data_IF_972672178272
#
_entry.id   IF_972672178272
#
_cell.length_a   1.000
_cell.length_b   1.000
_cell.length_c   1.000
_cell.angle_alpha   90.00
_cell.angle_beta   90.00
_cell.angle_gamma   90.00
#
_symmetry.space_group_name_H-M   'P 1'
#
loop_
_entity.id
_entity.type
_entity.pdbx_description
1 polymer ?
#
# COMPACT_ATOMS: atom_id res chain seq x y z
N UNK A 1 -7.52 -0.64 -29.54
CA UNK A 1 -6.91 -0.16 -28.74
C UNK A 1 -5.83 0.77 -29.66
N UNK A 2 -5.28 1.99 -28.73
CA UNK A 2 -4.36 3.09 -29.40
C UNK A 2 -2.61 2.14 -28.79
N UNK A 3 -2.26 2.30 -29.32
CA UNK A 3 -0.55 1.82 -29.08
C UNK A 3 -0.19 1.81 -28.04
N UNK A 4 -0.07 2.69 -26.87
CA UNK A 4 0.28 2.83 -25.55
C UNK A 4 -0.79 1.84 -25.12
N UNK A 5 -1.62 1.52 -24.64
CA UNK A 5 -2.45 0.68 -24.39
C UNK A 5 -2.14 -0.58 -24.81
N UNK A 6 -2.05 -1.03 -26.34
CA UNK A 6 -1.32 -2.45 -26.46
C UNK A 6 -0.16 -2.72 -25.78
N UNK A 7 0.84 -1.30 -25.70
CA UNK A 7 2.26 -1.38 -25.11
C UNK A 7 2.31 -1.59 -23.82
N UNK A 8 0.84 -0.96 -22.56
CA UNK A 8 1.03 -1.37 -21.61
C UNK A 8 0.37 -2.75 -21.32
N UNK A 9 -0.19 -3.48 -22.01
CA UNK A 9 -0.91 -4.52 -21.91
C UNK A 9 0.25 -5.77 -22.08
N UNK A 10 1.39 -5.22 -23.40
CA UNK A 10 2.67 -5.93 -23.94
C UNK A 10 3.44 -6.19 -22.31
N UNK A 11 3.69 -5.34 -21.63
CA UNK A 11 4.91 -5.12 -20.85
C UNK A 11 3.55 -5.48 -19.52
N UNK A 12 2.77 -5.58 -19.19
CA UNK A 12 1.67 -6.64 -17.94
C UNK A 12 1.89 -7.58 -18.45
N UNK A 13 1.91 -8.10 -19.62
CA UNK A 13 2.03 -9.94 -19.63
C UNK A 13 3.52 -10.23 -19.66
N UNK A 14 4.31 -9.64 -19.42
CA UNK A 14 5.64 -10.36 -19.82
C UNK A 14 5.91 -9.93 -17.86
N UNK A 15 5.39 -8.72 -17.21
CA UNK A 15 5.77 -8.95 -15.76
C UNK A 15 4.87 -9.91 -14.70
N UNK A 16 3.49 -10.27 -15.74
CA UNK A 16 2.75 -11.80 -14.90
C UNK A 16 3.38 -12.97 -15.43
N UNK A 17 4.28 -12.99 -16.19
CA UNK A 17 5.05 -14.17 -16.62
C UNK A 17 6.60 -14.03 -15.94
N UNK A 18 6.58 -13.09 -14.84
CA UNK A 18 7.97 -13.50 -14.13
C UNK A 18 7.66 -13.52 -12.56
N UNK A 19 7.70 -13.63 -12.04
CA UNK A 19 7.53 -13.92 -10.67
C UNK A 19 8.11 -12.61 -9.90
N UNK A 20 7.61 -11.99 -9.16
CA UNK A 20 8.12 -11.06 -8.49
C UNK A 20 7.28 -10.64 -6.97
N UNK A 21 7.51 -12.04 -6.20
CA UNK A 21 6.99 -11.57 -4.76
C UNK A 21 8.14 -10.95 -3.64
N UNK A 22 7.49 -9.89 -2.96
CA UNK A 22 8.25 -8.88 -2.39
C UNK A 22 9.85 -9.53 -2.00
N UNK A 23 10.84 -8.49 -2.04
CA UNK A 23 12.22 -8.97 -1.70
C UNK A 23 12.90 -10.03 -3.38
N UNK A 24 11.89 -10.27 -3.73
CA UNK A 24 12.42 -11.33 -5.12
C UNK A 24 12.50 -10.75 -6.36
N UNK A 25 12.26 -9.36 -6.63
CA UNK A 25 11.72 -8.45 -7.43
C UNK A 25 12.78 -8.13 -8.90
N UNK A 26 14.14 -9.23 -8.61
CA UNK A 26 15.02 -8.39 -9.77
C UNK A 26 14.61 -8.80 -10.98
N UNK A 27 13.91 -9.43 -11.43
CA UNK A 27 13.98 -10.24 -12.83
C UNK A 27 12.69 -9.31 -13.68
N UNK A 28 12.07 -8.85 -12.40
CA UNK A 28 10.93 -7.64 -12.61
C UNK A 28 11.26 -5.92 -13.32
N UNK A 29 12.14 -5.93 -11.87
CA UNK A 29 12.62 -4.72 -12.11
C UNK A 29 13.81 -4.30 -13.39
N UNK A 30 14.58 -5.71 -13.75
CA UNK A 30 15.21 -5.91 -15.27
C UNK A 30 14.48 -5.53 -16.04
N UNK A 31 13.06 -6.17 -16.41
CA UNK A 31 12.18 -5.60 -17.35
C UNK A 31 11.91 -4.58 -17.59
N UNK A 32 11.35 -3.68 -16.15
CA UNK A 32 10.94 -2.60 -16.55
C UNK A 32 12.01 -1.70 -16.86
N UNK A 33 13.67 -1.81 -16.49
CA UNK A 33 14.37 -0.90 -16.61
C UNK A 33 14.57 -0.73 -18.09
N UNK A 34 14.43 -2.18 -18.18
CA UNK A 34 14.81 -2.37 -20.32
C UNK A 34 13.76 -1.79 -21.20
N UNK A 35 12.37 -1.49 -20.41
CA UNK A 35 11.29 -1.01 -21.18
C UNK A 35 11.53 0.08 -21.29
N UNK A 36 11.67 0.93 -20.15
CA UNK A 36 12.28 2.47 -19.73
C UNK A 36 13.27 2.95 -20.83
N UNK A 37 14.21 2.09 -20.80
CA UNK A 37 15.63 2.90 -21.39
C UNK A 37 15.49 2.62 -23.02
N UNK A 38 14.31 1.21 -23.51
CA UNK A 38 14.13 1.81 -25.04
C UNK A 38 13.35 3.17 -25.00
N UNK A 39 12.61 3.69 -24.10
CA UNK A 39 11.55 4.87 -24.57
C UNK A 39 11.77 6.01 -23.72
N UNK A 40 12.34 6.04 -22.79
CA UNK A 40 13.21 7.39 -21.92
C UNK A 40 14.69 7.33 -21.47
N UNK A 41 15.36 8.28 -21.99
CA UNK A 41 16.67 8.09 -21.37
C UNK A 41 17.20 8.23 -20.24
N UNK A 42 16.82 8.76 -18.86
CA UNK A 42 17.00 8.80 -17.79
C UNK A 42 17.04 7.56 -16.70
N UNK A 43 16.76 6.12 -17.12
CA UNK A 43 16.51 5.60 -16.64
C UNK A 43 18.01 5.25 -15.21
N UNK A 44 16.79 4.86 -14.08
CA UNK A 44 17.93 5.24 -12.58
C UNK A 44 17.61 3.47 -11.84
N UNK A 45 18.30 3.36 -11.50
CA UNK A 45 17.94 1.95 -10.60
C UNK A 45 18.32 2.15 -9.10
N UNK A 46 17.73 1.85 -7.95
CA UNK A 46 18.11 1.91 -6.45
C UNK A 46 17.58 0.07 -5.73
N UNK A 47 18.53 -0.54 -5.62
CA UNK A 47 18.05 -2.00 -5.76
C UNK A 47 17.23 -2.14 -6.82
N UNK A 48 15.97 -2.68 -6.12
CA UNK A 48 14.99 -3.33 -6.92
C UNK A 48 14.12 -2.29 -7.69
N UNK A 49 14.18 -1.05 -7.27
CA UNK A 49 13.25 0.15 -7.89
C UNK A 49 13.45 0.56 -8.87
N UNK A 50 12.80 0.94 -9.83
CA UNK A 50 13.62 1.62 -11.12
C UNK A 50 12.62 3.18 -11.21
N UNK A 51 13.41 3.84 -10.98
CA UNK A 51 12.66 5.26 -11.66
C UNK A 51 13.49 5.75 -12.66
N UNK A 52 12.63 7.09 -13.35
CA UNK A 52 12.84 8.03 -14.50
C UNK A 52 12.59 9.24 -13.99
N UNK A 53 13.23 10.25 -14.48
CA UNK A 53 13.15 11.96 -14.14
C UNK A 53 12.95 12.12 -15.23
N UNK A 54 11.67 13.26 -15.61
CA UNK A 54 11.92 14.20 -16.89
C UNK A 54 12.59 14.42 -17.08
N UNK A 55 13.70 14.81 -19.04
CA UNK A 55 14.09 15.59 -19.54
C UNK A 55 14.46 16.92 -19.35
N UNK A 56 13.16 17.51 -19.67
CA UNK A 56 12.91 18.78 -19.11
C UNK A 56 13.01 19.10 -17.38
N UNK A 57 13.82 18.54 -16.52
CA UNK A 57 13.52 19.17 -14.82
C UNK A 57 14.20 20.30 -15.12
N UNK A 58 13.11 21.10 -14.24
CA UNK A 58 14.36 22.14 -13.76
C UNK A 58 13.71 22.52 -11.94
N UNK A 59 14.80 23.16 -11.52
CA UNK A 59 14.92 23.47 -9.95
C UNK A 59 13.98 23.98 -9.64
N UNK A 60 13.27 24.87 -10.04
CA UNK A 60 12.39 26.27 -10.20
C UNK A 60 11.02 25.61 -10.48
N UNK A 61 10.62 23.97 -10.66
CA UNK A 61 9.40 23.84 -11.01
C UNK A 61 8.75 22.90 -9.59
N UNK A 62 7.82 22.55 -9.30
CA UNK A 62 7.05 21.82 -8.03
C UNK A 62 7.16 20.39 -8.72
N UNK A 63 7.24 19.40 -8.23
CA UNK A 63 7.81 18.13 -8.69
C UNK A 63 6.58 16.94 -8.65
N UNK A 64 6.29 16.82 -9.35
CA UNK A 64 5.11 15.43 -9.14
C UNK A 64 6.06 13.83 -9.16
N UNK A 65 6.00 13.09 -8.65
CA UNK A 65 6.04 11.63 -8.55
C UNK A 65 4.55 10.77 -8.98
N UNK A 66 5.03 9.83 -10.03
CA UNK A 66 4.40 8.95 -10.29
C UNK A 66 4.47 7.56 -9.58
N UNK A 67 3.88 6.82 -8.45
CA UNK A 67 4.92 5.52 -7.92
C UNK A 67 3.57 4.46 -8.21
N UNK A 68 4.05 2.85 -8.30
CA UNK A 68 3.39 2.21 -8.71
C UNK A 68 4.49 0.49 -8.31
N UNK A 69 3.86 -0.08 -7.53
CA UNK A 69 4.42 -1.42 -7.05
C UNK A 69 4.97 -2.47 -8.01
N UNK A 70 5.95 -3.10 -7.81
CA UNK A 70 5.88 -4.08 -8.78
C UNK A 70 6.46 -5.77 -7.95
N UNK A 71 5.98 -5.66 -6.91
CA UNK A 71 6.12 -7.08 -6.05
C UNK A 71 4.66 -7.23 -6.12
N UNK A 72 4.56 -8.38 -5.70
CA UNK A 72 3.07 -9.27 -5.32
C UNK A 72 3.30 -9.91 -4.28
N UNK A 73 2.17 -10.19 -3.50
CA UNK A 73 1.87 -11.32 -2.59
C UNK A 73 2.32 -13.07 -3.41
N UNK A 74 2.44 -13.79 -2.04
CA UNK A 74 2.36 -15.02 -2.55
C UNK A 74 0.88 -15.54 -2.82
N UNK A 75 1.55 -16.62 -4.03
CA UNK A 75 0.09 -16.83 -4.51
C UNK A 75 -1.15 -17.69 -3.61
N UNK A 76 -2.22 -16.67 -3.62
CA UNK A 76 -3.33 -17.62 -2.81
C UNK A 76 -3.53 -19.17 -3.53
N UNK A 77 -4.42 -19.97 -2.37
CA UNK A 77 -5.37 -21.09 -2.95
C UNK A 77 -6.69 -21.35 -3.94
N UNK A 78 -6.20 -21.90 -4.55
CA UNK A 78 -7.27 -21.96 -6.04
C UNK A 78 -7.31 -21.47 -6.60
N UNK A 79 -6.67 -21.06 -7.24
CA UNK A 79 -5.99 -20.70 -8.80
C UNK A 79 -6.70 -21.75 -9.64
N UNK A 80 -7.44 -21.42 -10.53
CA UNK A 80 -7.51 -22.20 -12.10
C UNK A 80 -6.76 -22.31 -13.33
N UNK A 81 -6.23 -21.05 -13.02
CA UNK A 81 -5.50 -20.20 -14.19
C UNK A 81 -4.30 -20.69 -13.85
N UNK A 82 -3.11 -21.08 -14.48
CA UNK A 82 -1.90 -20.46 -13.87
C UNK A 82 -1.30 -19.04 -13.63
N UNK A 83 -0.96 -18.76 -12.50
CA UNK A 83 -0.59 -17.18 -11.64
C UNK A 83 0.23 -16.99 -12.81
N UNK A 84 1.18 -17.33 -13.20
CA UNK A 84 2.59 -17.05 -13.83
C UNK A 84 2.15 -16.82 -15.50
N UNK A 85 0.76 -17.40 -16.07
CA UNK A 85 0.69 -17.44 -17.46
C UNK A 85 -0.06 -16.42 -17.76
N UNK A 86 -0.12 -15.31 -18.38
CA UNK A 86 -1.21 -14.33 -19.08
C UNK A 86 -2.07 -15.00 -19.50
N UNK A 87 -3.05 -14.95 -19.27
CA UNK A 87 -4.33 -15.60 -19.73
C UNK A 87 -5.06 -14.16 -20.58
N UNK A 88 -5.70 -14.41 -21.39
CA UNK A 88 -6.45 -13.36 -22.13
C UNK A 88 -7.75 -13.81 -22.21
N UNK A 89 -8.78 -13.85 -21.34
CA UNK A 89 -10.29 -13.91 -21.87
C UNK A 89 -11.60 -12.92 -21.62
N UNK A 90 -12.39 -12.42 -22.40
CA UNK A 90 -13.57 -12.11 -22.33
C UNK A 90 -12.90 -10.43 -21.97
N UNK A 91 -12.09 -10.35 -22.53
CA UNK A 91 -11.34 -9.33 -22.24
C UNK A 91 -10.64 -8.85 -20.86
N UNK A 92 -10.87 -9.61 -20.33
CA UNK A 92 -9.66 -9.94 -18.69
C UNK A 92 -8.72 -10.43 -18.82
N UNK A 93 -7.53 -9.67 -18.45
CA UNK A 93 -5.90 -10.37 -18.31
C UNK A 93 -5.99 -10.64 -16.96
N UNK A 94 -5.96 -12.00 -16.83
CA UNK A 94 -5.60 -13.30 -15.27
C UNK A 94 -4.30 -13.17 -15.82
N UNK A 95 -3.89 -13.01 -13.91
CA UNK A 95 -2.50 -13.19 -13.30
C UNK A 95 -2.29 -12.81 -12.32
N UNK A 96 -1.72 -12.94 -11.86
CA UNK A 96 -0.86 -12.73 -9.98
C UNK A 96 -0.17 -11.13 -10.04
N UNK A 97 -0.28 -10.38 -9.81
CA UNK A 97 -0.39 -9.05 -9.93
C UNK A 97 -0.61 -8.00 -10.98
N UNK A 98 -1.54 -8.59 -12.13
CA UNK A 98 -2.19 -8.23 -12.83
C UNK A 98 -3.46 -6.79 -12.41
N UNK A 99 -3.87 -7.01 -11.33
CA UNK A 99 -4.65 -5.83 -10.71
C UNK A 99 -3.81 -4.84 -10.16
N UNK A 100 -2.84 -5.95 -8.94
CA UNK A 100 -2.18 -5.38 -7.70
C UNK A 100 -1.27 -5.42 -7.97
N UNK A 101 -0.27 -4.86 -8.28
CA UNK A 101 -0.31 -3.33 -8.86
C UNK A 101 -0.28 -2.64 -10.40
N UNK A 102 0.03 -4.17 -11.15
CA UNK A 102 0.33 -4.30 -12.49
C UNK A 102 0.17 -3.60 -13.41
N UNK A 103 -1.38 -3.48 -13.47
CA UNK A 103 -2.37 -2.57 -14.03
C UNK A 103 -1.79 -1.02 -14.17
N UNK A 104 -2.21 -0.30 -12.93
CA UNK A 104 -1.61 1.12 -12.60
C UNK A 104 -0.11 1.18 -12.65
N UNK A 105 0.89 0.42 -12.63
CA UNK A 105 2.30 0.25 -12.84
C UNK A 105 2.31 0.71 -14.44
N UNK A 106 1.27 -0.03 -15.38
CA UNK A 106 1.74 -0.14 -16.82
C UNK A 106 1.12 1.05 -17.36
N UNK A 107 -0.19 1.64 -16.63
CA UNK A 107 -1.10 2.97 -16.78
C UNK A 107 -0.37 4.31 -16.51
N UNK A 108 0.42 3.79 -15.44
CA UNK A 108 1.33 5.30 -14.75
C UNK A 108 2.45 5.49 -16.01
N UNK A 109 3.28 4.38 -16.07
CA UNK A 109 4.43 4.22 -16.95
C UNK A 109 4.01 5.00 -18.49
N UNK A 110 3.05 4.33 -19.11
CA UNK A 110 2.88 5.41 -20.68
C UNK A 110 2.28 6.72 -20.41
N UNK A 111 1.28 6.11 -19.22
CA UNK A 111 0.94 8.08 -18.95
C UNK A 111 2.33 9.37 -18.82
N UNK A 112 2.90 8.43 -18.07
CA UNK A 112 4.42 8.82 -18.10
C UNK A 112 5.03 9.28 -19.20
N UNK A 113 5.44 8.63 -20.17
CA UNK A 113 5.78 8.45 -21.48
C UNK A 113 5.74 9.70 -22.35
N UNK A 114 3.75 9.48 -22.51
CA UNK A 114 3.44 10.25 -23.58
C UNK A 114 3.56 12.10 -22.75
N UNK A 115 3.98 12.42 -21.48
CA UNK A 115 3.87 13.01 -20.91
C UNK A 115 5.42 13.90 -20.96
N UNK A 116 6.28 13.15 -21.48
CA UNK A 116 8.07 13.67 -21.35
C UNK A 116 8.01 14.34 -21.87
N UNK A 117 7.23 14.86 -23.03
CA UNK A 117 7.78 15.71 -24.56
C UNK A 117 6.85 16.81 -24.76
N UNK A 118 5.93 16.79 -23.22
CA UNK A 118 4.87 17.66 -23.19
C UNK A 118 5.42 19.01 -22.34
N UNK A 119 4.66 20.60 -22.16
CA UNK A 119 5.22 21.55 -21.68
C UNK A 119 3.76 21.43 -20.54
N UNK A 120 4.55 21.47 -19.26
CA UNK A 120 4.34 21.55 -18.08
C UNK A 120 4.54 22.28 -17.20
N UNK A 121 3.62 22.99 -16.12
CA UNK A 121 4.79 23.96 -14.67
C UNK A 121 5.66 22.86 -13.84
N UNK A 122 5.18 21.50 -14.02
CA UNK A 122 6.12 20.97 -12.76
C UNK A 122 7.07 19.85 -13.42
N UNK A 123 7.91 19.23 -12.80
CA UNK A 123 8.76 18.34 -12.95
C UNK A 123 7.92 16.71 -12.99
N UNK A 124 8.06 16.08 -13.69
CA UNK A 124 7.84 14.46 -13.43
C UNK A 124 9.09 13.66 -12.87
N UNK A 125 8.66 12.66 -12.16
CA UNK A 125 9.23 11.41 -12.02
C UNK A 125 8.30 10.33 -11.61
N UNK A 126 8.88 9.49 -12.76
CA UNK A 126 7.96 7.59 -12.34
C UNK A 126 9.16 6.74 -11.83
N UNK A 127 8.35 6.17 -11.03
CA UNK A 127 8.96 5.39 -9.97
C UNK A 127 7.82 3.65 -10.10
N UNK A 128 8.89 2.75 -9.99
CA UNK A 128 7.99 1.43 -9.83
C UNK A 128 8.90 0.36 -9.00
N UNK A 129 8.45 0.82 -7.21
CA UNK A 129 9.11 0.35 -6.53
C UNK A 129 8.51 -1.04 -6.04
N UNK A 130 9.78 -1.66 -5.31
CA UNK A 130 9.64 -2.81 -4.71
C UNK A 130 9.52 -3.08 -3.29
N UNK A 131 8.68 -4.38 -2.82
CA UNK A 131 8.50 -4.60 -1.03
C UNK A 131 7.33 -3.67 -0.58
N UNK A 132 6.76 -3.21 -1.42
CA UNK A 132 5.75 -2.64 -1.18
C UNK A 132 4.19 -3.35 -0.47
N UNK A 133 4.61 -4.66 -0.54
CA UNK A 133 3.44 -5.70 0.09
C UNK A 133 3.97 -6.14 1.67
N UNK A 134 4.94 -5.88 2.12
CA UNK A 134 5.78 -5.90 3.29
C UNK A 134 5.77 -4.39 3.64
N UNK A 135 5.64 -3.50 3.40
CA UNK A 135 6.43 -2.20 3.65
C UNK A 135 7.79 -2.27 3.93
N UNK A 136 8.83 -2.89 3.28
CA UNK A 136 9.64 -3.10 3.35
C UNK A 136 10.77 -1.80 2.98
N UNK A 137 11.56 -1.77 3.60
CA UNK A 137 12.46 -0.81 3.58
C UNK A 137 13.39 -0.47 2.45
N UNK A 138 13.75 -1.34 1.69
CA UNK A 138 14.00 -1.94 0.37
C UNK A 138 13.31 -1.27 -0.25
N UNK A 139 12.35 -0.29 -0.44
CA UNK A 139 10.76 -0.31 -0.95
C UNK A 139 11.32 1.23 -1.49
N UNK A 140 9.97 1.85 -1.18
CA UNK A 140 10.21 3.56 -1.60
C UNK A 140 10.69 4.29 -0.69
N UNK A 141 10.73 3.77 0.31
CA UNK A 141 11.93 4.81 1.29
C UNK A 141 13.51 4.89 0.75
N UNK A 142 13.51 3.74 0.51
CA UNK A 142 15.20 3.34 -0.28
C UNK A 142 15.32 4.65 -1.15
N UNK A 143 14.50 4.44 -2.52
CA UNK A 143 14.59 4.90 -4.02
C UNK A 143 14.21 6.69 -3.21
N UNK A 144 13.28 7.36 -2.46
CA UNK A 144 13.27 8.55 -2.30
C UNK A 144 14.87 9.46 -1.84
N UNK A 145 15.67 8.45 -1.70
CA UNK A 145 16.78 9.11 -1.09
C UNK A 145 17.35 9.66 -2.47
N UNK A 146 17.13 9.26 -3.46
CA UNK A 146 17.82 8.63 -4.69
C UNK A 146 16.95 10.10 -6.02
N UNK A 147 15.55 10.18 -5.81
CA UNK A 147 14.92 11.46 -5.85
C UNK A 147 15.57 12.61 -5.72
N UNK A 148 15.19 13.61 -7.05
CA UNK A 148 15.24 15.09 -6.94
C UNK A 148 13.77 15.28 -5.99
N UNK A 149 13.76 16.81 -5.26
CA UNK A 149 12.77 16.93 -4.48
C UNK A 149 11.04 16.94 -4.88
N UNK A 150 10.62 16.15 -4.32
CA UNK A 150 8.74 15.70 -4.31
C UNK A 150 8.24 16.70 -3.65
N UNK A 151 7.28 17.37 -4.47
CA UNK A 151 6.00 18.03 -3.76
C UNK A 151 4.86 18.07 -4.09
N UNK A 152 4.53 16.47 -4.89
CA UNK A 152 3.34 15.81 -4.76
C UNK A 152 3.36 14.56 -5.35
N UNK A 153 2.44 13.53 -5.05
CA UNK A 153 2.93 11.82 -5.77
C UNK A 153 1.29 11.51 -6.01
N UNK A 154 1.22 11.10 -7.11
CA UNK A 154 -0.01 9.75 -7.89
C UNK A 154 0.65 8.18 -6.84
N UNK A 155 0.47 7.49 -6.27
CA UNK A 155 0.27 6.55 -5.77
C UNK A 155 -0.68 5.61 -6.69
N UNK A 156 -0.57 4.68 -7.31
CA UNK A 156 -0.97 3.67 -8.75
C UNK A 156 -1.59 2.43 -7.08
N UNK A 157 -2.81 1.88 -7.17
CA UNK A 157 -3.39 1.17 -6.83
C UNK A 157 -4.80 0.67 -6.90
N UNK A 158 -5.32 -0.30 -7.16
CA UNK A 158 -6.58 -0.71 -7.16
C UNK A 158 -7.75 0.06 -7.08
N UNK A 159 -8.24 1.47 -7.39
CA UNK A 159 -9.29 1.93 -6.55
C UNK A 159 -10.52 2.43 -7.95
N UNK A 160 -10.70 1.79 -8.76
CA UNK A 160 -11.35 1.71 -10.06
C UNK A 160 -11.28 3.47 -10.36
N UNK A 161 -10.30 3.99 -10.21
CA UNK A 161 -10.13 5.25 -10.93
C UNK A 161 -10.91 6.23 -9.99
N UNK A 162 -11.06 5.84 -8.86
CA UNK A 162 -11.88 6.81 -7.64
C UNK A 162 -10.26 7.13 -7.21
N UNK A 163 -10.31 8.60 -6.17
CA UNK A 163 -8.93 9.31 -5.82
C UNK A 163 -9.36 8.78 -4.26
N UNK A 164 -8.50 7.83 -3.68
CA UNK A 164 -8.34 7.64 -2.28
C UNK A 164 -7.46 8.91 -1.54
N UNK A 165 -8.50 10.01 -1.09
CA UNK A 165 -7.83 10.84 -0.23
C UNK A 165 -7.04 10.58 0.99
N UNK A 166 -7.94 9.39 1.97
CA UNK A 166 -7.18 9.07 2.98
C UNK A 166 -6.96 7.85 3.10
N UNK A 167 -6.37 7.48 4.03
CA UNK A 167 -6.12 5.83 4.32
C UNK A 167 -5.96 5.16 5.73
N UNK A 168 -6.29 3.93 6.25
CA UNK A 168 -5.95 4.14 7.60
C UNK A 168 -4.42 3.44 7.23
N UNK A 169 -4.17 3.62 8.66
CA UNK A 169 -2.63 3.04 9.00
C UNK A 169 -2.30 2.12 9.82
N UNK A 170 -1.35 1.35 9.61
CA UNK A 170 -1.34 0.48 10.68
C UNK A 170 -0.06 0.18 11.40
N UNK A 171 -0.69 -0.31 13.19
CA UNK A 171 0.34 -0.70 13.86
C UNK A 171 0.00 -1.46 14.77
N UNK A 172 1.03 -3.10 14.51
CA UNK A 172 0.62 -4.17 15.22
C UNK A 172 1.13 -4.40 16.67
N UNK A 173 0.73 -4.69 17.55
CA UNK A 173 1.02 -4.63 19.47
C UNK A 173 0.97 -5.71 19.77
N UNK A 174 2.06 -6.40 20.29
CA UNK A 174 2.15 -7.76 21.14
C UNK A 174 2.52 -7.32 22.47
N UNK A 175 1.55 -7.87 23.63
CA UNK A 175 1.54 -8.11 24.59
C UNK A 175 1.53 -8.74 25.45
N UNK A 176 2.28 -9.07 26.50
CA UNK A 176 2.91 -10.12 27.27
C UNK A 176 1.92 -9.90 28.63
N UNK A 177 1.45 -10.67 29.21
CA UNK A 177 0.53 -11.13 30.49
C UNK A 177 1.82 -11.51 31.27
N UNK A 178 1.72 -11.24 32.35
CA UNK A 178 2.99 -11.98 33.24
C UNK A 178 1.87 -12.63 34.50
N UNK A 179 1.88 -13.70 35.12
CA UNK A 179 1.31 -14.50 36.16
C UNK A 179 2.16 -15.15 37.33
N UNK A 180 1.63 -15.96 37.13
CA UNK A 180 2.86 -17.16 38.26
C UNK A 180 2.59 -18.22 38.11
N UNK A 181 3.42 -19.08 37.69
CA UNK A 181 2.94 -20.80 37.90
C UNK A 181 2.55 -21.40 39.04
N UNK A 182 1.71 -22.18 38.91
CA UNK A 182 1.41 -23.28 40.39
C UNK A 182 0.20 -24.28 39.59
N UNK A 183 0.21 -25.32 41.14
CA UNK A 183 -1.05 -26.27 40.41
C UNK A 183 -2.03 -26.15 40.12
N UNK A 184 -3.08 -26.22 39.62
CA UNK A 184 -4.88 -25.65 39.76
C UNK A 184 -4.99 -26.44 40.38
N UNK A 185 -5.00 -27.59 40.79
CA UNK A 185 -5.92 -28.02 42.34
C UNK A 185 -5.58 -27.70 43.71
N UNK A 186 -4.94 -26.94 43.93
CA UNK A 186 -4.38 -25.92 44.76
C UNK A 186 -4.46 -24.76 44.91
N UNK A 187 -5.14 -24.26 43.75
CA UNK A 187 -5.43 -22.64 43.69
C UNK A 187 -3.92 -21.80 43.96
N UNK A 188 -2.99 -22.47 44.08
CA UNK A 188 -1.32 -21.87 43.86
C UNK A 188 -1.09 -20.82 42.78
N UNK A 189 -0.62 -19.69 42.74
CA UNK A 189 -0.47 -19.05 41.22
C UNK A 189 -0.88 -17.74 41.17
N UNK A 190 -0.65 -17.23 39.95
CA UNK A 190 -1.80 -16.40 39.41
C UNK A 190 -1.95 -16.50 37.75
N UNK A 191 -2.75 -16.61 37.77
CA UNK A 191 -3.31 -16.95 36.40
C UNK A 191 -2.80 -15.91 35.09
N UNK A 192 -2.39 -15.96 34.09
CA UNK A 192 -1.63 -14.96 33.14
C UNK A 192 -3.27 -15.23 31.96
N UNK A 193 -3.70 -16.06 31.72
CA UNK A 193 -5.03 -15.52 31.16
C UNK A 193 -5.90 -15.09 31.29
N UNK A 194 -6.43 -15.24 32.77
CA UNK A 194 -6.93 -14.45 33.38
C UNK A 194 -6.83 -12.90 33.36
N UNK A 195 -6.16 -12.51 33.32
CA UNK A 195 -5.15 -11.02 33.11
C UNK A 195 -4.96 -10.63 31.97
N UNK A 196 -4.75 -11.35 30.84
CA UNK A 196 -4.63 -10.99 29.71
C UNK A 196 -5.92 -11.18 29.29
N UNK A 197 -7.25 -11.39 29.50
CA UNK A 197 -8.71 -11.82 29.54
C UNK A 197 -8.95 -10.28 29.38
N UNK A 198 -8.81 -9.64 30.87
CA UNK A 198 -9.18 -8.29 31.68
C UNK A 198 -8.69 -7.07 30.63
N UNK A 199 -7.47 -7.42 30.47
CA UNK A 199 -7.11 -6.38 29.22
C UNK A 199 -7.45 -6.01 27.75
N UNK A 200 -7.52 -7.80 27.38
CA UNK A 200 -8.31 -7.72 25.91
C UNK A 200 -9.34 -7.30 25.74
N UNK A 201 -10.39 -7.42 27.20
CA UNK A 201 -11.64 -6.90 27.25
C UNK A 201 -11.63 -5.40 27.43
N UNK A 202 -10.52 -4.58 28.10
CA UNK A 202 -10.19 -3.24 27.89
C UNK A 202 -10.31 -3.30 26.86
N UNK A 203 -9.41 -3.47 25.64
CA UNK A 203 -8.62 -2.97 24.44
C UNK A 203 -10.57 -3.20 23.58
N UNK A 204 -10.78 -4.16 23.56
CA UNK A 204 -12.03 -4.19 23.19
C UNK A 204 -12.89 -3.04 23.33
N UNK A 205 -13.26 -2.66 24.66
CA UNK A 205 -14.03 -1.35 24.83
C UNK A 205 -13.52 -0.16 24.47
N UNK A 206 -12.15 -0.03 24.49
CA UNK A 206 -11.41 1.10 24.14
C UNK A 206 -12.84 1.90 22.72
N UNK A 207 -12.54 3.14 23.60
CA UNK A 207 -12.91 4.59 22.23
C UNK A 207 -12.41 4.88 22.09
N UNK A 208 -11.74 4.99 20.46
CA UNK A 208 -10.92 6.77 20.12
C UNK A 208 -12.05 7.65 19.62
N UNK A 209 -12.49 8.93 20.43
CA UNK A 209 -13.26 9.69 20.35
C UNK A 209 -13.21 10.58 18.98
N UNK A 210 -11.62 11.18 18.34
CA UNK A 210 -11.54 11.63 17.06
C UNK A 210 -11.87 9.86 15.88
N UNK A 211 -12.99 11.22 15.13
CA UNK A 211 -13.32 10.22 13.71
C UNK A 211 -12.66 10.94 12.55
N UNK A 212 -12.63 10.08 11.84
CA UNK A 212 -12.15 10.77 10.72
C UNK A 212 -13.25 11.02 9.21
N UNK A 213 -13.86 11.98 8.60
CA UNK A 213 -14.70 11.91 7.39
C UNK A 213 -14.62 11.16 6.56
N UNK A 214 -13.35 10.57 6.42
CA UNK A 214 -13.34 9.38 5.14
C UNK A 214 -13.21 8.02 5.38
N UNK A 215 -12.38 8.10 7.10
CA UNK A 215 -12.16 6.75 7.34
C UNK A 215 -12.78 6.41 8.99
N UNK A 216 -13.46 7.23 9.34
CA UNK A 216 -14.71 6.85 10.80
C UNK A 216 -13.94 6.49 11.86
N UNK A 217 -13.84 5.94 12.47
CA UNK A 217 -13.42 5.38 13.66
C UNK A 217 -11.95 4.54 13.69
N UNK A 218 -10.94 4.60 14.41
CA UNK A 218 -9.83 4.25 14.85
C UNK A 218 -10.51 2.49 15.54
N UNK A 219 -9.48 1.26 15.23
CA UNK A 219 -9.93 0.22 15.57
C UNK A 219 -8.56 -0.89 15.91
N UNK A 220 -9.21 -0.90 17.37
CA UNK A 220 -7.77 -1.81 17.71
C UNK A 220 -8.80 -3.41 17.91
N UNK A 221 -8.02 -4.67 17.23
CA UNK A 221 -8.75 -5.46 17.55
C UNK A 221 -8.00 -6.86 17.72
N UNK A 222 -7.23 -7.45 18.80
CA UNK A 222 -6.93 -8.61 18.97
C UNK A 222 -7.28 -9.63 18.48
N UNK A 223 -6.07 -10.14 17.59
CA UNK A 223 -6.11 -11.64 16.32
C UNK A 223 -5.31 -12.41 16.87
N UNK A 224 -4.46 -12.51 17.62
CA UNK A 224 -4.04 -13.40 18.18
C UNK A 224 -3.71 -13.41 19.69
N UNK A 225 -4.00 -14.93 20.39
CA UNK A 225 -3.62 -15.07 22.14
C UNK A 225 -3.03 -16.97 21.72
N UNK A 226 -1.62 -16.91 22.85
CA UNK A 226 -1.53 -17.80 22.90
C UNK A 226 -0.97 -17.82 24.96
N UNK A 227 -1.24 -19.13 25.35
CA UNK A 227 -1.03 -19.36 26.66
C UNK A 227 -1.11 -20.88 27.05
N UNK A 228 -0.25 -21.23 28.14
CA UNK A 228 -0.75 -22.64 28.37
C UNK A 228 0.55 -23.66 28.07
N UNK A 229 0.53 -24.83 28.86
CA UNK A 229 1.26 -25.72 27.82
C UNK A 229 0.81 -27.28 28.78
N UNK A 230 0.16 -26.89 30.11
CA UNK A 230 -0.51 -28.35 30.24
C UNK A 230 -2.08 -28.41 31.42
N UNK A 231 -3.00 -28.94 31.49
CA UNK A 231 -4.28 -28.82 31.51
C UNK A 231 -4.33 -28.70 33.62
N UNK A 232 -3.41 -28.94 33.74
CA UNK A 232 -2.74 -28.84 35.32
C UNK A 232 -1.89 -28.21 35.74
N UNK A 233 -1.41 -26.74 35.09
CA UNK A 233 -0.50 -26.03 35.56
C UNK A 233 -1.12 -24.67 35.32
N UNK A 234 -1.08 -24.19 36.28
CA UNK A 234 -1.69 -22.39 35.82
C UNK A 234 -0.52 -21.83 35.23
N UNK A 235 -1.07 -21.14 34.31
CA UNK A 235 -0.05 -20.43 33.22
C UNK A 235 0.79 -18.83 33.85
N UNK A 236 1.62 -19.25 33.83
CA UNK A 236 2.60 -17.45 34.31
C UNK A 236 3.02 -16.76 33.12
N UNK A 237 2.19 -17.29 31.64
CA UNK A 237 2.81 -16.14 30.79
C UNK A 237 1.33 -16.22 29.93
N UNK A 238 1.21 -15.14 29.10
CA UNK A 238 -0.37 -14.88 28.65
C UNK A 238 0.25 -13.94 26.74
N UNK A 239 0.47 -14.32 26.02
CA UNK A 239 1.03 -13.40 24.91
C UNK A 239 -0.64 -13.15 23.84
N UNK A 240 -0.46 -12.02 23.83
CA UNK A 240 -1.71 -11.63 22.68
C UNK A 240 -1.07 -10.39 21.47
N UNK A 241 -1.23 -10.57 20.75
CA UNK A 241 -1.28 -9.12 19.81
C UNK A 241 -2.65 -8.64 18.97
N UNK A 242 -2.51 -6.82 18.82
CA UNK A 242 -3.74 -6.43 18.53
C UNK A 242 -3.00 -5.71 17.33
N UNK A 243 -3.68 -6.21 16.02
CA UNK A 243 -3.67 -5.27 14.99
C UNK A 243 -4.77 -3.68 15.33
N UNK A 244 -4.16 -2.64 14.81
CA UNK A 244 -4.55 -1.42 14.96
C UNK A 244 -4.66 -0.77 13.91
N UNK A 245 -5.92 -0.14 13.18
CA UNK A 245 -5.85 0.50 12.10
C UNK A 245 -6.13 1.93 12.62
N UNK A 246 -5.44 2.86 12.19
CA UNK A 246 -5.30 4.18 12.70
C UNK A 246 -6.37 4.88 11.81
N UNK A 247 -7.09 5.96 11.86
CA UNK A 247 -7.60 7.01 10.98
C UNK A 247 -6.48 8.34 11.16
N UNK A 248 -6.18 9.40 10.00
CA UNK A 248 -5.27 10.28 10.06
C UNK A 248 -5.45 11.84 11.43
N UNK A 249 -6.50 11.31 12.40
CA UNK A 249 -6.66 12.21 13.47
C UNK A 249 -5.89 11.54 14.38
N UNK A 250 -4.80 10.66 14.76
CA UNK A 250 -4.09 9.42 15.65
C UNK A 250 -2.96 9.15 14.77
N UNK A 251 -1.67 9.69 15.47
CA UNK A 251 -0.57 8.93 15.02
C UNK A 251 -0.23 7.72 15.93
N UNK A 252 -0.01 7.28 15.01
CA UNK A 252 0.28 5.33 15.90
C UNK A 252 0.93 5.29 17.39
N UNK A 253 2.04 6.14 18.20
CA UNK A 253 2.72 6.60 18.46
C UNK A 253 1.53 7.09 19.71
N UNK A 254 0.57 7.82 19.84
CA UNK A 254 -0.44 8.65 20.32
C UNK A 254 -1.05 7.29 20.83
N UNK A 255 -1.82 6.67 19.51
CA UNK A 255 -2.50 5.42 19.91
C UNK A 255 -1.90 3.89 20.70
N UNK A 256 -0.68 3.88 20.35
CA UNK A 256 0.43 3.06 21.64
C UNK A 256 0.14 3.69 23.06
N UNK A 257 0.27 4.87 22.96
CA UNK A 257 0.64 5.01 24.57
C UNK A 257 -0.75 5.40 25.17
N UNK A 258 -2.10 5.74 24.36
CA UNK A 258 -3.42 5.48 24.92
C UNK A 258 -3.64 3.59 25.46
N UNK A 259 -3.31 2.64 24.09
CA UNK A 259 -3.49 1.40 24.21
C UNK A 259 -2.91 1.08 26.13
N UNK A 260 -1.35 1.35 25.75
CA UNK A 260 -0.77 0.66 26.51
C UNK A 260 -0.88 1.35 27.69
N UNK A 261 -1.46 2.50 28.03
CA UNK A 261 -1.75 2.93 29.69
C UNK A 261 -2.95 2.80 29.94
N UNK A 262 -3.79 1.82 29.12
CA UNK A 262 -5.28 1.19 29.63
C UNK A 262 -4.93 -0.30 30.08
N UNK A 263 -4.00 -1.14 29.63
CA UNK A 263 -3.75 -2.27 30.18
C UNK A 263 -3.10 -2.78 31.08
N UNK A 264 -2.89 -3.74 31.80
CA UNK A 264 -1.90 -4.16 32.51
C UNK A 264 -0.25 -4.97 32.42
N UNK A 265 -0.72 -5.38 30.84
CA UNK A 265 -0.08 -6.48 29.79
C UNK A 265 1.22 -5.69 29.19
N UNK A 266 2.51 -6.12 29.59
CA UNK A 266 3.71 -5.37 28.92
C UNK A 266 3.19 -5.43 27.64
N UNK A 267 3.47 -4.12 26.87
CA UNK A 267 3.18 -3.81 25.39
C UNK A 267 3.88 -3.18 24.69
N UNK A 268 4.24 -4.10 23.54
CA UNK A 268 5.29 -3.55 22.46
C UNK A 268 4.78 -3.50 21.16
N UNK A 269 4.52 -2.63 20.31
CA UNK A 269 4.55 -1.88 18.90
C UNK A 269 5.81 -2.72 18.03
N UNK A 270 5.44 -3.00 17.42
CA UNK A 270 6.22 -3.85 16.17
C UNK A 270 6.93 -2.50 15.99
N UNK A 271 6.22 -1.75 15.06
CA UNK A 271 6.73 -0.37 14.57
C UNK A 271 5.48 0.61 14.78
N UNK A 272 6.11 1.98 14.35
CA UNK A 272 5.69 3.28 14.45
C UNK A 272 5.23 3.79 12.50
N UNK A 273 5.95 3.37 12.06
CA UNK A 273 6.13 4.10 10.46
C UNK A 273 4.95 3.77 9.92
N UNK A 274 3.98 3.50 9.88
CA UNK A 274 2.94 2.91 8.64
C UNK A 274 1.80 3.79 9.57
N UNK A 275 1.40 5.04 9.30
CA UNK A 275 0.89 6.10 9.79
C UNK A 275 -0.79 6.27 8.87
N UNK A 276 -1.45 6.51 9.03
CA UNK A 276 -2.68 7.04 8.47
C UNK A 276 -1.86 8.29 7.74
N UNK A 277 -2.51 7.95 6.44
CA UNK A 277 -2.51 9.28 5.40
C UNK A 277 -4.05 9.85 5.13
N UNK A 278 -3.65 11.38 4.93
CA UNK A 278 -4.28 12.61 4.48
C UNK A 278 -3.81 13.46 3.30
N UNK A 279 -4.89 13.81 2.45
CA UNK A 279 -4.88 14.95 1.41
C UNK A 279 -5.99 15.80 1.54
N UNK A 280 -5.55 16.93 1.67
CA UNK A 280 -6.47 17.75 1.75
C UNK A 280 -7.42 18.34 0.36
N UNK A 281 -8.91 18.00 0.72
CA UNK A 281 -10.15 18.22 -0.39
C UNK A 281 -9.30 19.39 -1.35
N UNK A 282 -9.09 20.35 -0.98
CA UNK A 282 -8.51 21.74 -1.15
C UNK A 282 -7.20 21.35 -2.69
N UNK A 283 -6.24 20.71 -2.07
CA UNK A 283 -5.20 20.07 -2.77
C UNK A 283 -5.49 20.03 -4.49
N UNK A 284 -4.68 20.58 -5.53
CA UNK A 284 -4.89 20.53 -6.83
C UNK A 284 -4.93 18.90 -7.19
N UNK A 285 -4.42 18.17 -6.49
CA UNK A 285 -4.56 16.68 -7.05
C UNK A 285 -5.91 16.35 -7.11
N UNK A 286 -6.45 16.69 -6.04
CA UNK A 286 -7.95 16.08 -5.45
C UNK A 286 -9.31 16.90 -6.70
N UNK A 287 -9.05 18.03 -6.50
CA UNK A 287 -9.75 19.25 -7.19
C UNK A 287 -9.77 18.67 -8.84
N UNK A 288 -8.27 18.50 -9.63
CA UNK A 288 -8.28 17.88 -10.94
C UNK A 288 -9.26 16.22 -11.06
N UNK A 289 -9.06 15.29 -10.04
CA UNK A 289 -9.52 14.22 -10.30
C UNK A 289 -11.39 14.38 -9.86
N UNK A 290 -11.93 15.40 -9.04
CA UNK A 290 -13.09 15.70 -9.43
C UNK A 290 -13.59 16.73 -10.30
N UNK A 291 -12.87 17.41 -10.91
CA UNK A 291 -12.92 18.10 -12.24
C UNK A 291 -13.26 16.82 -13.04
N UNK A 292 -12.53 15.93 -13.48
CA UNK A 292 -12.54 14.78 -14.42
C UNK A 292 -13.33 13.60 -13.76
N UNK A 293 -14.82 14.27 -12.84
CA UNK A 293 -15.57 13.69 -12.80
C UNK A 293 -15.54 12.44 -11.68
N UNK A 294 -14.10 12.04 -11.34
CA UNK A 294 -14.03 11.20 -9.91
C UNK A 294 -14.42 11.79 -8.66
N UNK A 295 -15.02 10.73 -7.77
CA UNK A 295 -15.09 10.77 -6.91
C UNK A 295 -14.50 10.42 -5.14
N UNK A 296 -13.72 11.53 -4.48
CA UNK A 296 -13.24 11.26 -3.42
C UNK A 296 -13.48 10.35 -2.43
N UNK A 297 -12.74 9.14 -1.96
CA UNK A 297 -12.75 8.20 -0.54
C UNK A 297 -11.96 8.09 0.13
N UNK A 298 -12.63 7.64 1.34
CA UNK A 298 -11.09 6.78 2.22
C UNK A 298 -10.99 5.39 2.39
N UNK A 299 -9.87 5.28 1.92
CA UNK A 299 -9.38 3.53 1.73
C UNK A 299 -8.82 3.10 2.81
N UNK A 300 -9.60 1.79 2.94
CA UNK A 300 -9.52 1.00 4.45
C UNK A 300 -7.86 -0.03 4.29
N UNK A 301 -7.20 0.04 3.25
CA UNK A 301 -5.95 -0.52 2.84
C UNK A 301 -5.03 0.59 2.85
N UNK A 302 -3.27 -0.09 3.18
CA UNK A 302 -2.46 1.06 3.26
C UNK A 302 -2.06 0.68 1.97
N UNK A 303 -1.18 1.73 1.31
CA UNK A 303 -0.30 2.01 0.25
C UNK A 303 1.18 2.37 0.84
N UNK A 304 2.39 2.37 -0.35
CA UNK A 304 3.46 3.74 -0.46
C UNK A 304 3.26 4.80 0.15
N UNK A 305 1.74 5.38 0.32
CA UNK A 305 1.32 6.68 0.76
C UNK A 305 1.84 6.84 2.21
N UNK A 306 1.70 5.61 3.10
CA UNK A 306 2.09 5.72 4.61
C UNK A 306 3.49 6.34 4.89
N UNK A 307 4.29 5.90 3.75
CA UNK A 307 5.86 5.90 4.19
C UNK A 307 6.37 7.49 3.58
N UNK A 308 5.17 8.59 2.58
CA UNK A 308 5.43 9.46 1.82
C UNK A 308 5.74 11.08 3.11
N UNK A 309 6.30 11.46 3.17
CA UNK A 309 5.63 13.08 3.94
C UNK A 309 5.09 14.39 3.14
N UNK A 310 4.86 13.95 1.65
CA UNK A 310 4.35 14.92 1.03
C UNK A 310 3.03 14.58 0.16
N UNK A 311 2.19 15.31 0.28
CA UNK A 311 0.69 15.09 -0.32
C UNK A 311 0.51 14.19 -1.53
N UNK A 312 -0.04 13.22 -1.25
CA UNK A 312 -0.51 11.55 -2.32
C UNK A 312 -1.96 11.88 -2.27
N UNK A 313 -2.29 11.27 -3.79
CA UNK A 313 -3.84 10.50 -4.10
C UNK A 313 -3.30 8.73 -4.00
N UNK A 314 -4.01 8.44 -3.38
CA UNK A 314 -4.26 7.04 -4.49
C UNK A 314 -5.01 6.85 -5.22
N UNK A 315 -4.70 6.34 -6.34
CA UNK A 315 -5.79 6.00 -7.95
C UNK A 315 -5.04 5.17 -9.11
N UNK A 316 -6.06 4.30 -9.21
CA UNK A 316 -5.57 3.50 -10.39
C UNK A 316 -6.83 2.45 -10.42
N UNK A 317 -6.56 2.14 -12.13
CA UNK A 317 -7.80 0.98 -12.84
C UNK A 317 -7.66 -0.07 -12.12
N UNK A 318 -8.53 -0.97 -11.78
CA UNK A 318 -9.28 -2.03 -11.52
C UNK A 318 -9.70 -1.73 -10.05
N UNK A 319 -10.00 -3.14 -9.43
CA UNK A 319 -10.76 -3.05 -7.57
C UNK A 319 -9.95 -3.58 -7.27
N UNK A 320 -9.99 -3.15 -5.79
CA UNK A 320 -9.36 -3.55 -4.63
C UNK A 320 -9.83 -5.01 -4.20
N UNK A 321 -11.03 -5.51 -4.52
CA UNK A 321 -11.79 -6.49 -4.35
C UNK A 321 -11.24 -8.17 -5.01
N UNK A 322 -10.50 -7.83 -6.06
CA UNK A 322 -9.36 -8.70 -6.67
C UNK A 322 -7.95 -9.03 -6.29
N UNK A 323 -7.51 -7.87 -5.56
CA UNK A 323 -6.50 -8.38 -5.20
C UNK A 323 -6.47 -9.25 -3.62
N UNK A 324 -5.14 -10.02 -3.95
CA UNK A 324 -4.53 -11.22 -3.17
C UNK A 324 -5.81 -12.35 -3.39
N UNK A 325 -6.45 -12.39 -3.82
CA UNK A 325 -7.34 -13.44 -4.24
C UNK A 325 -7.02 -14.59 -5.66
N UNK A 326 -7.32 -15.78 -5.84
CA UNK A 326 -7.44 -16.44 -6.72
C UNK A 326 -7.82 -16.21 -8.28
N UNK A 327 -7.50 -16.44 -9.17
CA UNK A 327 -7.80 -15.70 -10.28
C UNK A 327 -7.84 -14.23 -10.15
N UNK A 328 -7.12 -13.39 -9.67
CA UNK A 328 -6.88 -12.19 -10.38
C UNK A 328 -6.90 -11.76 -11.59
N UNK A 329 -7.44 -10.37 -11.79
CA UNK A 329 -7.19 -10.27 -13.38
C UNK A 329 -7.51 -8.49 -13.46
N UNK A 330 -7.56 -8.11 -14.48
CA UNK A 330 -7.67 -6.94 -14.85
C UNK A 330 -7.95 -6.83 -16.08
N UNK A 331 -9.37 -6.04 -16.26
CA UNK A 331 -10.26 -5.71 -17.78
C UNK A 331 -9.06 -4.95 -18.52
N UNK A 332 -8.72 -5.14 -19.95
CA UNK A 332 -8.12 -4.27 -20.34
C UNK A 332 -8.40 -3.11 -20.87
N UNK A 333 -10.07 -3.09 -20.73
CA UNK A 333 -10.42 -1.77 -20.84
C UNK A 333 -10.58 -0.58 -20.00
N UNK A 334 -9.65 -1.21 -18.44
CA UNK A 334 -9.61 -0.56 -17.50
C UNK A 334 -8.25 0.15 -17.55
N UNK A 335 -7.09 -0.62 -18.07
CA UNK A 335 -5.86 -0.05 -18.60
C UNK A 335 -5.89 1.04 -19.25
N UNK A 336 -6.81 1.16 -20.46
CA UNK A 336 -6.94 1.59 -21.72
C UNK A 336 -7.79 3.37 -21.40
N UNK A 337 -8.59 2.86 -20.12
CA UNK A 337 -9.17 3.92 -19.52
C UNK A 337 -8.29 4.72 -18.56
N UNK A 338 -7.35 4.09 -17.98
CA UNK A 338 -6.48 4.67 -16.96
C UNK A 338 -5.41 5.33 -18.06
N UNK A 339 -4.84 4.58 -18.81
CA UNK A 339 -3.91 5.50 -19.43
C UNK A 339 -4.46 6.86 -20.13
N UNK A 340 -5.85 7.05 -20.62
CA UNK A 340 -6.28 7.87 -21.09
C UNK A 340 -6.83 9.31 -19.80
N UNK A 341 -7.11 8.81 -18.39
CA UNK A 341 -7.37 9.49 -17.60
C UNK A 341 -6.10 10.09 -17.24
N UNK A 342 -5.19 9.27 -16.90
CA UNK A 342 -3.44 9.84 -16.12
C UNK A 342 -3.19 11.10 -17.35
N UNK A 343 -3.52 10.84 -18.46
CA UNK A 343 -2.82 11.92 -19.60
C UNK A 343 -3.39 12.97 -19.52
N UNK A 344 -4.73 12.74 -19.14
CA UNK A 344 -5.76 13.91 -19.30
C UNK A 344 -5.64 14.95 -18.15
N UNK A 345 -5.44 13.70 -17.00
CA UNK A 345 -5.43 14.51 -15.27
C UNK A 345 -4.18 15.02 -15.40
N UNK A 346 -2.79 14.88 -16.05
CA UNK A 346 -1.57 15.36 -15.99
C UNK A 346 -1.50 16.55 -16.64
N UNK A 347 -2.21 16.88 -17.77
CA UNK A 347 -2.52 18.07 -18.77
C UNK A 347 -3.53 19.33 -18.57
N UNK A 348 -4.11 18.80 -17.08
CA UNK A 348 -5.17 20.01 -16.79
C UNK A 348 -4.38 20.16 -15.25
N UNK A 349 -3.11 19.72 -14.87
CA UNK A 349 -2.98 19.99 -13.28
C UNK A 349 -1.78 21.03 -13.45
N UNK A 350 -2.12 21.74 -12.27
CA UNK A 350 -1.13 23.12 -12.21
C UNK A 350 -0.80 22.35 -10.15
N UNK A 351 0.22 22.38 -10.01
CA UNK A 351 1.10 22.46 -9.23
C UNK A 351 1.48 23.39 -8.31
#
# INVERSE_FOLDING_TARGET
>A
MNTATNEAVALLKELIATPSFSREETAAADKIADFIGKKVLNMQRVGNNVFSVCRDFADNKPTLLLDAHIDTVKVAKGWNHDPFTPVVEDGNLYGLGSNDDGGSLVSLLEAYIAMCDEKRNYNLVFSASCEEEVSGKGGIELALNSFPRIDAGIIGEPTGLQPAVAEKGLMVIDFKAKGKAGHAARNEGINAIYKAIKDIETIKNLSFHRKSEHLGETRATVTIINAGTLHNVIPDECSFTADVRSNEMYSNRELFEIISSAVESEAKARSFRLNSSNISSNHPLVRRAVALGRKPFGSPTLSNRALLSFPTIKIGPGESSRSHTADEFIKISEIAEAVDFYVEFMKGLEL
#
